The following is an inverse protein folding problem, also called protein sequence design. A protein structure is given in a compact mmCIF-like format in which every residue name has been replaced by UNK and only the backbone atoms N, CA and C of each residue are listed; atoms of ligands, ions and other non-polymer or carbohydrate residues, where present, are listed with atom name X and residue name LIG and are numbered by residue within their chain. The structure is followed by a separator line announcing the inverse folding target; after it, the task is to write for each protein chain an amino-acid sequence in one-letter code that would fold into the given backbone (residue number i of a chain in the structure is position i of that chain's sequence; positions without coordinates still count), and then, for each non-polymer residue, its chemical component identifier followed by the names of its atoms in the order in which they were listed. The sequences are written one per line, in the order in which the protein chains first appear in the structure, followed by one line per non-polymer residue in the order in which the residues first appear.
data_IF_681107380034
#
_entry.id   IF_681107380034
#
_cell.length_a   1.000
_cell.length_b   1.000
_cell.length_c   1.000
_cell.angle_alpha   90.00
_cell.angle_beta   90.00
_cell.angle_gamma   90.00
#
_symmetry.space_group_name_H-M   'P 1'
#
loop_
_entity.id
_entity.type
_entity.pdbx_description
1 polymer ?
#
# COMPACT_ATOMS: atom_id res chain seq x y z
N UNK A 1 1.33 17.59 -4.33
CA UNK A 1 0.83 18.19 -2.85
C UNK A 1 -0.36 16.74 -2.67
N UNK A 2 -0.58 16.72 -1.28
CA UNK A 2 -1.31 15.99 -0.66
C UNK A 2 -2.68 16.30 -0.71
N UNK A 3 -4.06 15.97 -1.16
CA UNK A 3 -5.20 16.14 -1.35
C UNK A 3 -6.31 16.16 -0.42
N UNK A 4 -5.52 15.12 0.34
CA UNK A 4 -6.68 14.46 1.88
C UNK A 4 -7.31 15.35 2.42
N UNK A 5 -8.40 14.93 2.87
CA UNK A 5 -9.44 16.52 3.21
C UNK A 5 -10.06 17.50 2.31
N UNK A 6 -9.31 17.77 1.16
CA UNK A 6 -10.30 18.80 0.35
C UNK A 6 -11.70 18.06 -0.17
N UNK A 7 -12.14 17.42 0.69
CA UNK A 7 -14.03 16.88 0.33
C UNK A 7 -13.83 16.12 -1.45
N UNK A 8 -13.40 16.78 -2.61
CA UNK A 8 -13.04 15.95 -3.98
C UNK A 8 -13.02 14.40 -4.35
N UNK A 9 -12.74 13.76 -3.27
CA UNK A 9 -12.71 12.39 -2.92
C UNK A 9 -13.24 11.88 -2.32
N UNK A 10 -13.41 10.46 -2.30
CA UNK A 10 -13.94 9.74 -1.00
C UNK A 10 -13.29 8.74 0.03
N UNK A 11 -13.02 8.52 0.77
CA UNK A 11 -12.21 8.01 1.72
C UNK A 11 -11.34 6.73 1.64
N UNK A 12 -11.93 6.21 0.73
CA UNK A 12 -11.41 4.84 -0.34
C UNK A 12 -10.30 5.67 -1.10
N UNK A 13 -10.50 6.75 -2.02
CA UNK A 13 -9.55 7.07 -3.22
C UNK A 13 -8.92 7.81 -2.23
N UNK A 14 -8.68 8.80 -1.00
CA UNK A 14 -7.76 8.93 -0.34
C UNK A 14 -7.48 7.97 -0.22
N UNK A 15 -7.32 6.86 0.74
CA UNK A 15 -6.36 5.72 1.04
C UNK A 15 -5.35 5.36 -0.16
N UNK A 16 -6.12 5.37 -1.60
CA UNK A 16 -5.17 4.99 -2.84
C UNK A 16 -4.37 5.94 -2.86
N UNK A 17 -4.69 7.35 -2.88
CA UNK A 17 -3.90 8.57 -2.92
C UNK A 17 -2.72 8.44 -2.25
N UNK A 18 -2.75 8.48 -0.78
CA UNK A 18 -1.68 8.44 0.31
C UNK A 18 -0.93 7.61 -0.05
N UNK A 19 -1.65 6.45 0.06
CA UNK A 19 -0.57 4.72 -0.34
C UNK A 19 0.75 4.86 -1.40
N UNK A 20 -0.07 5.63 -2.59
CA UNK A 20 0.51 5.67 -4.03
C UNK A 20 1.41 7.00 -3.53
N UNK A 21 1.57 7.73 -3.13
CA UNK A 21 2.39 8.51 -2.23
C UNK A 21 3.74 8.50 -2.30
N UNK A 22 3.07 7.29 -0.74
CA UNK A 22 4.15 6.80 -0.18
C UNK A 22 4.98 5.82 -0.02
N UNK A 23 4.51 5.00 -1.36
CA UNK A 23 5.06 3.64 -2.13
C UNK A 23 5.81 4.48 -3.03
N UNK A 24 5.80 5.53 -3.53
CA UNK A 24 6.20 6.24 -4.80
C UNK A 24 7.72 7.31 -4.04
N UNK A 25 7.81 7.08 -2.57
CA UNK A 25 8.50 7.70 -1.73
C UNK A 25 8.66 9.40 -1.92
N UNK A 26 7.34 9.62 -2.83
CA UNK A 26 7.47 11.14 -3.21
C UNK A 26 7.07 12.02 -1.62
N UNK A 27 7.20 13.51 -1.75
CA UNK A 27 7.22 14.11 -0.18
C UNK A 27 5.83 14.23 0.02
N UNK A 28 5.25 14.15 1.42
CA UNK A 28 4.32 14.16 1.85
C UNK A 28 3.66 15.32 2.79
N UNK A 29 3.84 16.29 1.58
CA UNK A 29 3.06 17.60 1.85
C UNK A 29 1.64 17.59 1.89
N UNK A 30 0.97 17.80 3.39
CA UNK A 30 0.19 18.03 3.49
C UNK A 30 -0.78 19.27 3.09
N UNK A 31 -2.10 19.32 1.99
CA UNK A 31 -2.83 20.45 1.15
C UNK A 31 -3.49 20.77 1.97
N UNK A 32 -4.40 20.19 3.06
CA UNK A 32 -5.53 20.75 3.53
C UNK A 32 -5.33 21.67 4.61
N UNK A 33 -6.66 21.84 5.40
CA UNK A 33 -6.68 22.96 6.49
C UNK A 33 -6.73 22.12 7.67
N UNK A 34 -5.40 21.97 8.32
CA UNK A 34 -5.79 21.40 9.46
C UNK A 34 -6.03 22.10 10.40
N UNK A 35 -6.97 23.55 10.64
CA UNK A 35 -7.80 23.69 11.53
C UNK A 35 -9.08 22.78 11.76
N UNK A 36 -9.75 21.98 10.99
CA UNK A 36 -10.56 21.64 10.51
C UNK A 36 -10.48 19.92 9.65
N UNK A 37 -9.36 19.45 11.03
CA UNK A 37 -8.93 18.04 10.37
C UNK A 37 -9.85 16.98 11.12
N UNK A 38 -10.57 15.92 10.26
CA UNK A 38 -11.81 15.43 10.45
C UNK A 38 -10.89 14.10 11.25
N UNK A 39 -11.50 13.40 12.44
CA UNK A 39 -10.28 11.88 12.62
C UNK A 39 -10.79 11.09 11.50
N UNK A 40 -11.32 10.68 11.18
CA UNK A 40 -11.04 10.04 9.39
C UNK A 40 -10.32 10.71 8.95
N UNK A 41 -9.72 11.62 8.26
CA UNK A 41 -8.29 11.95 7.36
C UNK A 41 -7.53 11.89 8.74
N UNK A 42 -7.18 12.31 9.90
CA UNK A 42 -6.14 12.24 10.53
C UNK A 42 -6.25 10.53 10.60
N UNK A 43 -6.93 9.63 10.22
CA UNK A 43 -6.58 8.53 10.31
C UNK A 43 -5.72 8.18 8.47
N UNK A 44 -5.62 8.82 8.08
CA UNK A 44 -5.14 8.40 6.39
C UNK A 44 -3.32 8.90 6.96
N UNK A 45 -3.56 10.17 7.22
CA UNK A 45 -2.49 11.45 6.78
C UNK A 45 -1.40 10.59 8.13
N UNK A 46 -2.00 10.77 9.35
CA UNK A 46 -1.50 10.06 10.53
C UNK A 46 -0.90 8.75 10.64
N UNK A 47 -1.35 7.78 9.61
CA UNK A 47 -0.80 6.45 9.78
C UNK A 47 0.63 6.27 10.02
N UNK A 48 1.44 6.32 10.84
CA UNK A 48 2.62 5.93 11.01
C UNK A 48 3.38 4.85 10.27
N UNK A 49 2.72 3.48 9.74
CA UNK A 49 3.21 2.58 9.07
C UNK A 49 3.20 2.66 8.13
N UNK A 50 2.43 3.40 7.41
CA UNK A 50 2.42 3.77 5.85
C UNK A 50 3.35 5.31 5.58
N UNK A 51 3.67 5.71 6.58
CA UNK A 51 4.69 7.32 6.62
C UNK A 51 6.38 5.98 6.46
N UNK A 52 5.70 5.36 7.69
CA UNK A 52 7.59 4.71 7.59
C UNK A 52 7.71 3.54 6.38
N UNK A 53 6.93 3.08 5.58
CA UNK A 53 6.98 3.18 4.44
C UNK A 53 7.59 4.46 3.72
N UNK A 54 7.04 5.71 3.60
CA UNK A 54 7.56 6.18 2.82
C UNK A 54 9.09 6.86 3.14
N UNK A 55 9.20 6.77 4.26
CA UNK A 55 10.99 7.52 4.98
C UNK A 55 11.87 6.05 5.21
N UNK A 56 11.50 5.21 4.41
CA UNK A 56 12.09 3.52 4.79
C UNK A 56 13.49 3.91 4.47
N UNK A 57 14.60 3.41 5.29
CA UNK A 57 16.19 3.90 4.76
C UNK A 57 16.50 3.79 3.87
N UNK A 58 16.05 2.73 3.07
CA UNK A 58 16.79 2.34 2.10
C UNK A 58 16.63 3.09 0.50
N UNK A 59 15.42 4.23 1.01
CA UNK A 59 15.20 5.51 -0.27
C UNK A 59 14.42 4.93 -1.78
N UNK A 60 14.56 3.42 -1.85
CA UNK A 60 13.69 2.98 -3.22
C UNK A 60 12.30 3.32 -3.27
N UNK A 61 11.98 3.96 -4.33
CA UNK A 61 11.08 3.86 -5.16
C UNK A 61 10.31 2.27 -5.52
N UNK A 62 9.36 1.96 -5.57
CA UNK A 62 8.32 1.02 -5.73
C UNK A 62 7.86 1.48 -7.29
N UNK A 63 8.06 0.21 -8.02
CA UNK A 63 7.39 0.02 -9.28
C UNK A 63 5.79 -0.45 -9.33
N UNK A 64 5.43 -0.10 -10.37
CA UNK A 64 4.28 -0.94 -10.73
C UNK A 64 4.69 -2.21 -11.51
N UNK A 65 4.38 -3.30 -11.36
CA UNK A 65 4.95 -4.55 -10.95
C UNK A 65 3.37 -5.65 -11.71
N UNK A 66 2.64 -5.29 -11.78
CA UNK A 66 1.49 -5.34 -12.99
C UNK A 66 0.46 -4.35 -13.03
N UNK A 67 -0.16 -4.41 -14.24
CA UNK A 67 -0.76 -3.63 -14.94
C UNK A 67 -1.86 -4.19 -15.85
N UNK A 68 -3.34 -4.21 -15.35
CA UNK A 68 -4.45 -4.76 -15.85
C UNK A 68 -5.36 -3.69 -16.16
N UNK A 69 -4.74 -2.25 -16.85
CA UNK A 69 -5.58 -1.43 -16.87
C UNK A 69 -5.76 -0.79 -15.30
N UNK A 70 -7.29 -1.05 -14.94
CA UNK A 70 -7.72 -0.53 -13.96
C UNK A 70 -7.80 -0.95 -12.96
N UNK A 71 -6.55 -2.14 -12.49
CA UNK A 71 -5.75 -3.08 -11.98
C UNK A 71 -4.62 -2.86 -11.89
N UNK A 72 -3.98 -2.98 -10.21
CA UNK A 72 -2.32 -2.59 -10.23
C UNK A 72 -1.95 -3.02 -9.31
N UNK A 73 -0.84 -3.68 -9.54
CA UNK A 73 0.37 -4.01 -8.35
C UNK A 73 1.46 -3.24 -8.50
N UNK A 74 1.43 -2.64 -7.09
CA UNK A 74 3.05 -2.14 -7.11
C UNK A 74 3.89 -2.93 -5.82
N UNK A 75 5.14 -2.95 -6.00
CA UNK A 75 6.29 -3.49 -4.97
C UNK A 75 7.40 -2.94 -5.31
N UNK A 76 7.85 -2.69 -4.04
CA UNK A 76 9.71 -2.30 -3.39
C UNK A 76 10.20 -2.66 -2.29
N UNK A 77 11.63 -2.92 -2.55
CA UNK A 77 12.37 -3.68 -1.21
C UNK A 77 11.91 -2.38 -0.38
N UNK A 78 12.14 -2.81 0.87
CA UNK A 78 12.20 -1.85 2.32
C UNK A 78 13.41 -2.31 2.94
N UNK A 79 14.19 -2.16 3.71
CA UNK A 79 15.12 -2.09 4.90
C UNK A 79 14.98 -3.57 5.86
N UNK A 80 15.95 -4.30 6.02
CA UNK A 80 16.18 -5.64 6.61
C UNK A 80 15.11 -6.57 5.73
N UNK A 81 15.60 -6.78 4.70
CA UNK A 81 14.97 -7.34 3.35
C UNK A 81 13.41 -7.97 3.24
N UNK A 82 12.48 -6.66 3.91
CA UNK A 82 11.23 -6.73 3.79
C UNK A 82 10.90 -6.11 2.43
N UNK A 83 9.73 -6.55 1.63
CA UNK A 83 8.90 -5.83 0.38
C UNK A 83 7.15 -5.27 1.22
N UNK A 84 7.50 -4.01 0.14
CA UNK A 84 5.98 -3.22 0.14
C UNK A 84 5.06 -3.94 -0.94
N UNK A 85 4.04 -4.18 -0.85
CA UNK A 85 3.21 -4.49 -1.94
C UNK A 85 2.10 -3.46 -1.53
N UNK A 86 1.55 -3.15 -2.54
CA UNK A 86 0.19 -2.34 -2.76
C UNK A 86 -0.60 -2.81 -3.88
N UNK A 87 -1.91 -3.65 -3.53
CA UNK A 87 -2.75 -3.20 -4.57
C UNK A 87 -3.73 -2.59 -5.15
N UNK A 88 -4.04 -2.16 -5.83
CA UNK A 88 -5.01 -0.74 -6.32
C UNK A 88 -5.99 -1.00 -6.93
N UNK A 89 -7.37 -0.69 -6.81
CA UNK A 89 -8.33 -1.13 -7.44
C UNK A 89 -9.14 0.09 -8.62
N UNK A 90 -9.05 0.55 -9.59
CA UNK A 90 -9.15 1.70 -9.64
C UNK A 90 -11.12 1.28 -10.93
N UNK A 91 -11.43 -0.01 -10.67
CA UNK A 91 -12.54 -0.03 -11.26
C UNK A 91 -13.95 0.28 -10.76
N UNK A 92 -14.93 0.44 -11.03
CA UNK A 92 -16.51 0.28 -10.44
C UNK A 92 -16.79 -0.78 -10.07
N UNK A 93 -16.14 -1.64 -10.11
CA UNK A 93 -16.64 -3.01 -9.34
C UNK A 93 -15.35 -3.69 -8.76
N UNK A 94 -15.93 -4.89 -7.71
CA UNK A 94 -15.06 -5.08 -6.88
C UNK A 94 -13.65 -6.45 -7.75
N UNK A 95 -12.62 -6.68 -7.56
CA UNK A 95 -11.65 -8.02 -8.35
C UNK A 95 -10.82 -8.63 -6.96
N UNK A 96 -10.60 -9.37 -7.42
CA UNK A 96 -9.37 -9.88 -6.89
C UNK A 96 -7.88 -10.35 -7.70
N UNK A 97 -7.24 -9.99 -7.14
CA UNK A 97 -5.75 -9.45 -7.34
C UNK A 97 -4.49 -10.23 -7.07
N UNK A 98 -3.62 -11.51 -7.83
CA UNK A 98 -2.80 -12.13 -7.08
C UNK A 98 -1.15 -10.76 -7.57
N UNK A 99 -0.57 -10.62 -6.51
CA UNK A 99 0.90 -10.57 -6.61
C UNK A 99 1.75 -11.62 -6.34
N UNK A 100 2.75 -11.86 -7.27
CA UNK A 100 3.38 -13.16 -7.41
C UNK A 100 4.79 -12.96 -7.09
N UNK A 101 5.55 -13.90 -6.08
CA UNK A 101 6.83 -13.85 -5.51
C UNK A 101 8.14 -13.14 -6.50
N UNK A 102 7.62 -13.53 -7.74
CA UNK A 102 8.85 -12.90 -8.84
C UNK A 102 8.53 -11.74 -9.53
N UNK A 103 7.00 -11.56 -9.64
CA UNK A 103 7.18 -10.26 -9.63
C UNK A 103 7.52 -8.94 -8.80
N UNK A 104 7.43 -8.96 -7.14
CA UNK A 104 7.28 -8.41 -6.13
C UNK A 104 8.77 -8.48 -5.86
N UNK A 105 9.78 -9.21 -6.21
CA UNK A 105 11.22 -9.64 -5.86
C UNK A 105 11.48 -10.23 -4.83
N UNK A 106 10.62 -11.46 -4.56
CA UNK A 106 10.82 -12.29 -3.66
C UNK A 106 11.01 -13.61 -3.72
N UNK A 107 12.38 -14.12 -3.89
CA UNK A 107 12.55 -15.87 -4.32
C UNK A 107 11.55 -16.77 -3.91
N UNK A 108 11.20 -17.39 -5.24
CA UNK A 108 9.79 -18.83 -5.48
C UNK A 108 9.39 -19.38 -3.92
N UNK A 109 10.56 -20.34 -3.47
CA UNK A 109 11.00 -20.76 -2.13
C UNK A 109 10.70 -19.73 -1.12
N UNK A 110 10.86 -18.44 -0.97
CA UNK A 110 10.69 -18.07 0.84
C UNK A 110 9.46 -17.70 0.68
N UNK A 111 8.86 -18.49 2.04
CA UNK A 111 8.13 -17.88 3.21
C UNK A 111 7.81 -16.71 3.45
N UNK A 112 6.46 -16.31 3.68
CA UNK A 112 6.76 -14.49 4.12
C UNK A 112 5.34 -14.35 5.19
N UNK A 113 5.51 -13.90 6.28
CA UNK A 113 3.91 -12.94 7.07
C UNK A 113 4.15 -11.87 6.44
N UNK A 114 2.88 -11.44 6.70
CA UNK A 114 2.05 -10.02 6.05
C UNK A 114 1.43 -9.07 7.22
N UNK A 115 1.62 -7.56 7.10
CA UNK A 115 1.13 -7.09 8.03
C UNK A 115 0.66 -5.92 7.17
N UNK A 116 -0.66 -5.86 7.67
CA UNK A 116 -1.65 -5.05 6.65
C UNK A 116 -1.43 -3.95 7.55
N UNK A 117 -0.82 -2.84 6.67
CA UNK A 117 -0.34 -1.50 7.34
C UNK A 117 -2.37 -0.72 7.54
N UNK A 118 -3.26 -0.98 6.51
CA UNK A 118 -4.19 -0.21 6.80
C UNK A 118 -5.07 -0.54 7.65
N UNK A 119 -5.50 -1.52 8.09
CA UNK A 119 -5.47 -2.59 9.13
C UNK A 119 -5.14 -2.51 10.44
N UNK A 120 -3.35 -2.13 10.12
CA UNK A 120 -2.36 -2.04 11.81
C UNK A 120 -2.60 -3.82 11.84
N UNK A 121 -2.38 -4.87 11.13
CA UNK A 121 -2.98 -6.01 12.12
C UNK A 121 -2.30 -7.36 11.22
N UNK A 122 -1.59 -7.96 11.83
CA UNK A 122 -0.33 -9.17 10.77
C UNK A 122 -1.82 -9.75 10.62
N UNK A 123 -1.27 -10.88 9.43
CA UNK A 123 -2.32 -11.50 8.67
C UNK A 123 -1.68 -12.74 9.66
N UNK A 124 -2.51 -14.03 10.07
CA UNK A 124 -2.12 -14.63 10.59
C UNK A 124 -1.92 -16.28 9.76
N UNK A 125 -1.56 -15.82 8.52
CA UNK A 125 -1.33 -16.95 7.37
C UNK A 125 -0.01 -16.50 7.17
N UNK A 126 0.93 -18.00 6.80
CA UNK A 126 2.06 -17.42 5.97
C UNK A 126 1.59 -18.00 4.24
N UNK A 127 2.67 -17.05 3.99
CA UNK A 127 2.41 -16.52 2.31
C UNK A 127 3.39 -17.22 1.74
N UNK A 128 3.33 -18.14 0.54
CA UNK A 128 4.32 -18.75 -0.24
C UNK A 128 3.84 -18.49 -1.51
N UNK A 129 5.12 -18.15 -2.66
CA UNK A 129 4.85 -17.91 -3.83
C UNK A 129 3.72 -16.76 -4.63
N UNK A 130 3.20 -16.80 -3.96
CA UNK A 130 1.97 -15.25 -3.95
C UNK A 130 1.21 -15.19 -2.81
N UNK A 131 0.59 -13.59 -3.32
CA UNK A 131 -0.45 -13.34 -1.80
C UNK A 131 -1.48 -12.65 -3.03
N UNK A 132 -2.79 -13.23 -2.71
CA UNK A 132 -4.08 -12.57 -3.41
C UNK A 132 -5.15 -11.92 -2.64
N UNK A 133 -5.23 -10.72 -2.99
CA UNK A 133 -6.16 -9.84 -2.41
C UNK A 133 -7.68 -9.63 -3.21
N UNK A 134 -8.77 -9.31 -2.19
CA UNK A 134 -9.50 -8.99 -2.72
C UNK A 134 -10.40 -7.24 -2.35
N UNK A 135 -10.54 -6.65 -3.37
CA UNK A 135 -10.51 -5.17 -3.07
C UNK A 135 -11.75 -4.69 -3.69
N UNK A 136 -12.93 -4.11 -2.83
CA UNK A 136 -14.21 -3.33 -3.23
C UNK A 136 -13.50 -1.86 -4.48
N UNK A 137 -14.26 -1.62 -4.92
CA UNK A 137 -14.30 -0.88 -6.35
C UNK A 137 -13.70 0.63 -5.45
N UNK A 138 -12.52 1.21 -6.42
CA UNK A 138 -11.77 2.63 -5.84
C UNK A 138 -10.88 2.79 -4.58
N UNK A 139 -10.49 1.41 -4.20
CA UNK A 139 -10.12 0.87 -3.40
C UNK A 139 -8.49 0.57 -2.97
N UNK A 140 -7.78 0.06 -2.28
CA UNK A 140 -6.54 -0.52 -2.05
C UNK A 140 -5.97 -0.96 -0.76
N UNK A 141 -5.30 -1.72 -0.63
CA UNK A 141 -4.38 -1.98 0.10
C UNK A 141 -3.09 -2.90 0.54
N UNK A 142 -2.28 -2.31 1.11
CA UNK A 142 -1.22 -2.31 1.04
C UNK A 142 -0.43 -2.66 2.71
N UNK A 143 0.44 -4.13 2.03
CA UNK A 143 1.39 -4.56 2.90
C UNK A 143 2.75 -4.54 2.90
N UNK A 144 3.35 -4.85 3.95
CA UNK A 144 4.14 -5.13 4.26
C UNK A 144 4.80 -6.83 4.54
N UNK A 145 5.18 -7.17 3.88
CA UNK A 145 5.88 -8.69 3.47
C UNK A 145 7.51 -8.77 4.49
N UNK A 146 7.04 -10.23 5.04
CA UNK A 146 8.64 -10.38 6.01
C UNK A 146 8.76 -11.46 5.77
N UNK A 147 10.30 -11.94 4.72
CA UNK A 147 10.47 -13.27 5.05
C UNK A 147 10.79 -13.92 6.38
N UNK A 148 10.11 -15.03 6.11
CA UNK A 148 10.58 -16.31 7.55
C UNK A 148 11.48 -17.48 6.68
N UNK A 149 12.75 -17.65 7.61
CA UNK A 149 13.22 -18.89 7.57
C UNK A 149 12.82 -19.85 7.90
#
# INVERSE_FOLDING_TARGET
MLEVGNGGMSHNEYMVHFSLWAISKAPLLLGCDLRNLTSDIMSIVGNNEIIAVNQDFLGIQAKKVQNFGNKEVWAGPLFGNKVVVLFVNRQYKNVSMPALWDDIGIPRNVRCTARDLWQHQDLNKTYHGRMTMYLTSHSCKMFVLTPIS
#
